data_IF_021728244285
#
_entry.id   IF_021728244285
#
_cell.length_a   1.000
_cell.length_b   1.000
_cell.length_c   1.000
_cell.angle_alpha   90.00
_cell.angle_beta   90.00
_cell.angle_gamma   90.00
#
_symmetry.space_group_name_H-M   'P 1'
#
loop_
_entity.id
_entity.type
_entity.pdbx_description
1 polymer ?
#
# COMPACT_ATOMS: atom_id res chain seq x y z
N UNK A 1 -8.43 17.57 -7.34
CA UNK A 1 -8.63 16.90 -5.98
C UNK A 1 -7.21 16.24 -5.80
N UNK A 2 -6.45 15.43 -6.12
CA UNK A 2 -5.60 14.98 -5.41
C UNK A 2 -4.30 15.61 -4.95
N UNK A 3 -4.50 16.64 -6.16
CA UNK A 3 -3.20 17.51 -6.32
C UNK A 3 -3.44 18.99 -5.27
N UNK A 4 -4.61 18.85 -5.05
CA UNK A 4 -5.10 19.85 -3.68
C UNK A 4 -5.33 19.81 -2.63
N UNK A 5 -4.44 20.46 -1.82
CA UNK A 5 -4.28 20.15 -0.11
C UNK A 5 -5.11 20.68 0.13
N UNK A 6 -5.95 21.38 0.29
CA UNK A 6 -7.33 21.71 0.66
C UNK A 6 -8.54 20.34 0.73
N UNK A 7 -8.11 19.88 0.02
CA UNK A 7 -9.48 18.44 -0.36
C UNK A 7 -8.89 17.22 -0.02
N UNK A 8 -9.53 16.11 0.69
CA UNK A 8 -9.26 15.46 1.68
C UNK A 8 -9.13 13.75 0.88
N UNK A 9 -9.31 14.13 -0.34
CA UNK A 9 -9.83 12.88 -1.41
C UNK A 9 -7.69 12.54 -2.44
N UNK A 10 -7.41 11.76 -2.77
CA UNK A 10 -5.87 11.53 -3.14
C UNK A 10 -5.02 11.82 -2.41
N UNK A 11 -5.35 11.74 -1.12
CA UNK A 11 -4.02 11.84 0.15
C UNK A 11 -4.03 10.36 1.34
N UNK A 12 -2.78 10.88 1.46
CA UNK A 12 -2.70 9.78 3.12
C UNK A 12 -2.84 11.09 4.18
N UNK A 13 -3.96 10.59 5.35
CA UNK A 13 -4.34 11.49 6.24
C UNK A 13 -3.32 11.28 7.97
N UNK A 14 -3.02 12.28 8.58
CA UNK A 14 -2.50 12.29 9.77
C UNK A 14 -3.74 12.85 10.70
N UNK A 15 -3.57 11.86 11.55
CA UNK A 15 -4.53 12.77 12.98
C UNK A 15 -4.63 12.52 14.48
N UNK A 16 -4.20 12.91 15.27
CA UNK A 16 -4.20 13.10 16.33
C UNK A 16 -5.12 11.81 16.78
N UNK A 17 -5.20 10.97 18.44
CA UNK A 17 -5.85 10.06 18.38
C UNK A 17 -7.24 10.98 19.22
N UNK A 18 -7.42 12.07 19.46
CA UNK A 18 -8.39 13.04 19.83
C UNK A 18 -8.85 13.81 19.13
N UNK A 19 -8.55 13.53 17.66
CA UNK A 19 -9.27 13.80 16.44
C UNK A 19 -9.14 15.47 15.83
N UNK A 20 -7.54 15.66 16.75
CA UNK A 20 -7.03 16.91 16.34
C UNK A 20 -6.25 17.01 15.22
N UNK A 21 -5.73 18.10 14.41
CA UNK A 21 -4.66 18.06 13.90
C UNK A 21 -3.11 18.16 14.33
N UNK A 22 -2.30 17.01 13.97
CA UNK A 22 -1.31 17.39 14.63
C UNK A 22 -0.72 18.93 14.46
N UNK A 23 0.33 19.42 15.37
CA UNK A 23 1.01 20.93 15.12
C UNK A 23 2.03 20.92 13.95
N UNK A 24 2.75 19.46 13.59
CA UNK A 24 3.78 19.74 12.56
C UNK A 24 2.80 18.76 11.40
N UNK A 25 1.96 18.81 10.89
CA UNK A 25 1.77 18.64 9.82
C UNK A 25 1.82 19.80 8.92
N UNK A 26 1.86 19.25 7.90
CA UNK A 26 2.77 20.10 6.90
C UNK A 26 2.12 20.99 6.06
N UNK A 27 0.66 20.93 6.23
CA UNK A 27 -0.40 21.99 5.62
C UNK A 27 -1.26 22.50 6.71
N UNK A 28 -0.89 22.38 7.98
CA UNK A 28 -1.98 23.31 8.38
C UNK A 28 -3.33 22.28 8.74
N UNK A 29 -3.60 21.39 7.84
CA UNK A 29 -4.61 20.58 8.11
C UNK A 29 -4.09 18.88 8.34
N UNK A 30 -4.89 17.62 7.97
CA UNK A 30 -4.93 16.62 8.43
C UNK A 30 -4.17 15.50 7.09
N UNK A 31 -3.80 16.26 5.76
CA UNK A 31 -2.95 16.36 4.94
C UNK A 31 -1.78 15.95 5.50
N UNK A 32 -1.08 14.37 5.17
CA UNK A 32 0.28 14.04 5.28
C UNK A 32 0.99 14.08 4.42
N UNK A 33 0.56 13.89 3.14
CA UNK A 33 0.92 13.63 2.05
C UNK A 33 -0.12 13.86 0.77
N UNK A 34 0.10 14.02 -0.29
CA UNK A 34 -0.72 14.22 -1.39
C UNK A 34 -0.26 13.92 -2.90
N UNK A 35 -1.14 14.02 -4.02
CA UNK A 35 -1.06 13.13 -5.19
C UNK A 35 -1.26 12.24 -5.43
N UNK A 36 -1.90 11.36 -4.59
CA UNK A 36 -2.24 10.04 -4.49
C UNK A 36 -3.61 9.77 -5.49
N UNK A 37 -3.63 8.57 -5.73
CA UNK A 37 -5.03 7.84 -6.96
C UNK A 37 -5.54 6.79 -5.86
N UNK A 38 -4.97 6.05 -5.11
CA UNK A 38 -5.73 5.09 -4.45
C UNK A 38 -5.29 4.18 -3.27
N UNK A 39 -4.34 5.01 -2.24
CA UNK A 39 -3.52 3.95 -1.30
C UNK A 39 -4.53 2.93 -0.84
N UNK A 40 -4.42 1.82 -0.54
CA UNK A 40 -5.33 0.74 0.52
C UNK A 40 -4.28 -0.11 1.54
N UNK A 41 -3.17 -0.15 1.73
CA UNK A 41 -2.59 -0.41 2.76
C UNK A 41 -0.94 0.35 3.21
N UNK A 42 -1.24 0.36 4.69
CA UNK A 42 0.25 1.42 5.20
C UNK A 42 0.66 0.53 6.10
N UNK A 43 1.98 0.53 6.27
CA UNK A 43 2.89 -0.29 7.54
C UNK A 43 3.93 0.36 7.80
N UNK A 44 4.63 0.64 9.11
CA UNK A 44 5.50 1.41 9.27
C UNK A 44 6.70 0.10 9.16
N UNK A 45 7.94 0.64 8.83
CA UNK A 45 8.90 -0.38 8.78
C UNK A 45 9.21 -0.13 10.26
N UNK A 46 9.61 -1.85 10.65
CA UNK A 46 9.77 -1.71 12.39
C UNK A 46 11.12 -1.04 12.74
N UNK A 47 12.20 -1.49 11.71
CA UNK A 47 13.51 -0.81 12.14
C UNK A 47 13.72 0.94 11.60
N UNK A 48 13.66 1.21 10.35
CA UNK A 48 14.01 2.40 9.66
C UNK A 48 12.67 3.58 10.38
N UNK A 49 11.59 3.31 10.88
CA UNK A 49 10.55 3.65 11.17
C UNK A 49 10.14 4.83 9.66
N UNK A 50 10.46 4.57 8.93
CA UNK A 50 9.75 4.89 7.78
C UNK A 50 8.14 4.31 7.31
N UNK A 51 7.10 5.10 6.59
CA UNK A 51 6.13 4.95 6.54
C UNK A 51 5.81 4.19 4.84
N UNK A 52 5.11 3.15 4.65
CA UNK A 52 4.83 2.62 3.80
C UNK A 52 3.43 2.27 2.86
N UNK A 53 3.28 2.84 1.72
CA UNK A 53 2.16 2.59 1.36
C UNK A 53 1.60 1.45 0.03
N UNK A 54 0.68 0.70 0.02
CA UNK A 54 0.30 0.17 -1.05
C UNK A 54 -1.08 1.16 -1.87
N UNK A 55 -0.99 1.26 -3.16
CA UNK A 55 -1.34 1.63 -4.30
C UNK A 55 -1.88 1.12 -5.25
N UNK A 56 -3.41 1.10 -5.72
CA UNK A 56 -3.86 0.93 -7.07
C UNK A 56 -3.45 2.18 -7.90
N UNK A 57 -2.93 2.08 -9.62
CA UNK A 57 -3.36 2.72 -10.36
C UNK A 57 -4.31 2.69 -11.20
N UNK A 58 -4.08 3.10 -12.30
CA UNK A 58 -5.57 3.39 -13.43
C UNK A 58 -5.83 1.70 -13.43
N UNK A 59 -5.37 1.07 -14.23
CA UNK A 59 -5.69 -0.03 -15.07
C UNK A 59 -4.28 -1.34 -14.67
N UNK A 60 -3.19 -0.74 -14.92
CA UNK A 60 -1.84 -1.10 -14.12
C UNK A 60 -1.14 -0.32 -13.04
N UNK A 61 0.03 -0.28 -13.11
CA UNK A 61 1.24 0.60 -12.72
C UNK A 61 0.47 0.67 -11.18
N UNK A 62 0.12 -0.15 -10.40
CA UNK A 62 0.28 -0.64 -8.94
C UNK A 62 1.73 -0.31 -8.25
N UNK A 63 1.35 0.48 -6.92
CA UNK A 63 3.03 1.32 -7.07
C UNK A 63 3.01 0.53 -5.13
N UNK A 64 3.99 0.54 -4.85
CA UNK A 64 5.15 0.51 -3.14
C UNK A 64 5.46 2.01 -3.12
N UNK A 65 5.27 2.78 -2.15
CA UNK A 65 5.74 3.84 -1.66
C UNK A 65 6.46 3.84 -0.61
N UNK A 66 6.88 4.69 -0.45
CA UNK A 66 7.82 5.03 1.06
C UNK A 66 7.07 6.45 1.12
N UNK A 67 6.12 7.09 1.67
CA UNK A 67 5.17 8.30 2.54
C UNK A 67 6.25 9.01 3.28
N UNK A 68 6.16 9.93 2.49
CA UNK A 68 7.10 11.26 2.99
C UNK A 68 6.16 12.00 3.48
N UNK A 69 6.38 12.71 4.72
CA UNK A 69 5.96 14.38 5.11
C UNK A 69 5.53 15.18 4.00
N UNK A 70 4.44 15.89 3.47
CA UNK A 70 4.87 16.37 2.73
C UNK A 70 4.59 16.17 1.32
N UNK A 71 5.24 14.72 0.75
CA UNK A 71 5.66 14.54 -0.25
C UNK A 71 4.03 14.52 -1.20
N UNK A 72 4.70 14.89 -2.52
CA UNK A 72 3.75 14.70 -3.65
C UNK A 72 3.98 13.72 -4.38
N UNK A 73 3.27 12.66 -4.81
CA UNK A 73 3.12 11.26 -5.43
C UNK A 73 2.57 11.42 -7.16
N UNK A 74 2.05 12.67 -7.27
CA UNK A 74 2.25 13.27 -8.68
C UNK A 74 0.60 12.62 -9.75
N UNK A 75 0.05 11.81 -9.04
CA UNK A 75 -1.42 11.39 -9.31
C UNK A 75 -1.96 13.05 -9.59
N UNK A 76 -2.58 12.73 -10.90
CA UNK A 76 -2.80 12.57 -11.76
C UNK A 76 -1.74 12.96 -12.76
N UNK A 77 -0.81 13.53 -12.75
CA UNK A 77 0.04 14.33 -13.30
C UNK A 77 1.18 13.31 -14.21
N UNK A 78 1.34 12.15 -13.65
CA UNK A 78 2.48 10.99 -13.33
C UNK A 78 2.25 9.42 -13.01
N UNK A 79 2.26 8.71 -14.05
CA UNK A 79 2.11 7.35 -12.76
C UNK A 79 3.51 6.63 -13.16
N UNK A 80 3.47 5.82 -12.28
CA UNK A 80 4.58 4.74 -11.68
C UNK A 80 5.41 4.56 -12.68
N UNK A 81 5.38 4.37 -13.83
CA UNK A 81 6.05 4.17 -15.13
C UNK A 81 7.18 5.50 -15.79
N UNK A 82 6.65 6.36 -14.70
CA UNK A 82 7.49 7.84 -15.58
C UNK A 82 8.01 8.24 -14.20
N UNK A 83 9.39 8.57 -14.24
CA UNK A 83 10.41 8.70 -12.79
C UNK A 83 10.37 10.42 -13.55
N UNK A 84 9.55 11.03 -12.18
CA UNK A 84 9.33 12.20 -12.15
C UNK A 84 11.37 13.04 -11.32
N UNK A 85 11.71 14.10 -11.43
CA UNK A 85 12.26 14.65 -10.28
C UNK A 85 11.28 15.83 -9.55
N UNK A 86 10.03 16.02 -9.85
CA UNK A 86 9.31 17.13 -9.22
C UNK A 86 8.31 16.22 -8.36
N UNK A 87 8.17 15.11 -8.86
CA UNK A 87 7.33 13.93 -7.59
C UNK A 87 8.13 13.15 -6.72
N UNK A 88 7.74 12.36 -6.06
CA UNK A 88 7.92 11.44 -4.61
C UNK A 88 8.09 9.96 -5.96
N UNK A 89 8.78 9.26 -6.41
CA UNK A 89 8.66 8.10 -6.81
C UNK A 89 8.57 7.26 -6.37
N UNK A 90 8.09 6.22 -6.97
CA UNK A 90 7.65 4.59 -6.04
C UNK A 90 8.67 3.70 -6.07
N UNK A 91 9.00 3.15 -5.07
CA UNK A 91 10.15 1.69 -4.50
C UNK A 91 10.37 0.98 -5.80
N UNK A 92 8.50 0.28 -6.18
CA UNK A 92 8.29 -0.77 -7.07
C UNK A 92 6.88 -0.23 -7.76
N UNK A 93 6.88 -0.71 -9.00
CA UNK A 93 5.72 -0.27 -10.07
C UNK A 93 5.70 -1.93 -10.46
N UNK A 94 4.37 -2.13 -10.36
CA UNK A 94 3.30 -3.27 -10.92
C UNK A 94 2.82 -2.80 -12.31
N UNK A 95 3.75 -2.81 -13.54
CA UNK A 95 3.05 -2.26 -14.58
C UNK A 95 2.97 -3.50 -15.81
N UNK A 96 3.52 -4.47 -15.41
CA UNK A 96 3.41 -5.91 -16.04
C UNK A 96 1.98 -6.34 -15.97
N UNK A 97 1.34 -6.50 -15.06
CA UNK A 97 0.60 -6.79 -14.50
C UNK A 97 -0.40 -5.83 -13.66
N UNK A 98 -1.48 -5.84 -13.62
CA UNK A 98 -2.75 -5.56 -12.54
C UNK A 98 -2.53 -6.67 -10.69
N UNK A 99 -1.88 -6.11 -10.07
CA UNK A 99 -2.03 -6.74 -8.75
C UNK A 99 -2.61 -6.56 -7.56
N UNK A 100 -3.46 -5.51 -7.76
CA UNK A 100 -4.04 -4.64 -6.99
C UNK A 100 -4.00 -4.10 -5.55
N UNK A 101 -2.48 -4.14 -5.13
CA UNK A 101 -2.07 -4.17 -4.12
C UNK A 101 -3.08 -3.71 -2.72
N UNK A 102 -3.43 -4.42 -1.56
CA UNK A 102 -4.12 -3.98 -0.61
C UNK A 102 -3.10 -3.91 0.62
N UNK A 103 -3.97 -4.23 1.95
CA UNK A 103 -2.98 -4.57 3.06
C UNK A 103 -1.59 -4.90 3.01
N UNK A 104 -1.12 -4.42 3.61
CA UNK A 104 0.56 -4.52 3.87
C UNK A 104 1.34 -4.90 5.33
N UNK A 105 1.82 -5.70 5.32
CA UNK A 105 2.68 -5.64 6.94
C UNK A 105 4.12 -5.95 6.70
N UNK A 106 4.73 -5.45 8.32
CA UNK A 106 5.98 -5.61 7.94
C UNK A 106 6.41 -6.74 9.10
N UNK A 107 7.26 -7.49 8.39
CA UNK A 107 8.38 -8.39 9.99
C UNK A 107 9.94 -8.54 9.27
N UNK A 108 10.66 -7.79 10.21
CA UNK A 108 11.70 -7.17 10.07
C UNK A 108 11.87 -6.10 8.82
N UNK A 109 12.55 -6.83 7.68
CA UNK A 109 13.07 -5.88 6.53
C UNK A 109 11.87 -6.76 5.23
N UNK A 110 10.86 -7.25 6.11
CA UNK A 110 10.14 -8.22 4.63
C UNK A 110 9.13 -7.29 4.90
N UNK A 111 8.56 -7.50 3.75
CA UNK A 111 7.61 -6.48 3.33
C UNK A 111 6.71 -7.77 2.51
N UNK A 112 5.37 -8.16 3.25
CA UNK A 112 4.31 -8.85 2.40
C UNK A 112 2.99 -7.48 1.75
N UNK A 113 2.95 -8.05 0.80
CA UNK A 113 1.82 -7.18 0.22
C UNK A 113 0.34 -8.13 -0.52
N UNK A 114 -0.26 -8.16 0.32
CA UNK A 114 -1.66 -8.71 -0.31
C UNK A 114 -2.13 -7.85 -1.77
N UNK A 115 -2.60 -8.82 -2.48
CA UNK A 115 -2.90 -8.64 -3.87
C UNK A 115 -4.54 -9.11 -4.36
N UNK A 116 -5.28 -8.06 -4.64
CA UNK A 116 -6.80 -8.62 -5.29
C UNK A 116 -6.89 -9.04 -6.26
N UNK A 117 -6.36 -8.43 -7.09
CA UNK A 117 -6.67 -8.96 -8.71
C UNK A 117 -6.07 -9.87 -9.00
N UNK A 118 -4.06 -9.53 -8.37
CA UNK A 118 -3.21 -11.12 -8.74
C UNK A 118 -3.78 -11.66 -7.84
N UNK A 119 -4.81 -11.85 -7.01
CA UNK A 119 -4.86 -13.20 -6.07
C UNK A 119 -3.85 -13.90 -5.44
N UNK A 120 -2.52 -13.20 -4.95
CA UNK A 120 -1.64 -13.40 -4.08
C UNK A 120 -1.17 -12.41 -2.93
N UNK A 121 -0.08 -13.33 -2.62
CA UNK A 121 0.33 -12.84 -1.44
C UNK A 121 2.27 -12.89 -1.53
N UNK A 122 2.38 -11.27 -1.52
CA UNK A 122 4.00 -11.73 -2.09
C UNK A 122 4.88 -11.11 -0.79
N UNK A 123 5.68 -11.56 -1.02
CA UNK A 123 7.01 -10.85 0.03
C UNK A 123 7.94 -10.23 -0.95
N UNK A 124 8.50 -8.94 -0.59
CA UNK A 124 9.67 -8.37 -0.90
C UNK A 124 10.62 -7.96 0.39
N UNK A 125 11.71 -8.22 -0.22
CA UNK A 125 12.80 -7.51 0.81
C UNK A 125 13.26 -6.67 0.62
N UNK A 126 13.28 -5.63 2.06
CA UNK A 126 13.74 -4.05 1.55
C UNK A 126 15.03 -3.59 2.31
N UNK A 127 15.86 -3.16 1.61
CA UNK A 127 16.84 -2.68 2.27
C UNK A 127 16.88 -1.10 1.74
N UNK A 128 16.80 -0.12 2.92
CA UNK A 128 16.95 1.47 2.92
C UNK A 128 15.53 1.60 1.99
N UNK A 129 15.62 2.40 0.87
CA UNK A 129 14.89 2.91 -0.58
C UNK A 129 14.50 2.12 -1.49
N UNK A 130 15.17 0.41 -1.33
CA UNK A 130 15.26 -0.41 -2.57
C UNK A 130 14.68 -1.80 -2.05
N UNK A 131 13.98 -2.61 -2.78
CA UNK A 131 13.77 -3.86 -3.30
C UNK A 131 14.74 -4.45 -3.83
N UNK A 132 15.45 -5.10 -2.81
CA UNK A 132 16.68 -6.49 -3.59
C UNK A 132 15.64 -7.69 -4.01
N UNK A 133 14.45 -8.44 -3.19
CA UNK A 133 14.26 -9.72 -3.70
C UNK A 133 12.48 -9.26 -3.41
N UNK A 134 12.06 -9.86 -4.95
CA UNK A 134 10.34 -10.70 -5.03
C UNK A 134 10.00 -11.83 -4.87
N UNK A 135 9.56 -12.32 -4.17
CA UNK A 135 8.94 -13.46 -4.50
C UNK A 135 7.01 -13.71 -4.47
N UNK A 136 6.73 -14.45 -4.84
CA UNK A 136 4.95 -14.93 -4.53
C UNK A 136 5.30 -15.89 -3.48
N UNK A 137 4.55 -15.42 -2.58
CA UNK A 137 4.63 -16.69 -1.30
C UNK A 137 3.38 -17.51 -1.24
N UNK A 138 2.06 -16.53 -1.68
CA UNK A 138 0.83 -17.81 -1.81
C UNK A 138 -0.02 -16.95 -2.82
N UNK A 139 -0.35 -18.05 -4.05
CA UNK A 139 -1.14 -17.70 -4.90
C UNK A 139 -2.27 -18.38 -5.05
N UNK A 140 -3.04 -19.18 -4.18
CA UNK A 140 -4.28 -20.40 -4.44
C UNK A 140 -5.48 -19.83 -3.36
N UNK A 141 -5.20 -18.63 -2.71
CA UNK A 141 -6.65 -18.43 -1.99
C UNK A 141 -7.14 -17.65 -2.47
N UNK A 142 -7.40 -17.07 -3.53
CA UNK A 142 -8.01 -16.23 -4.35
C UNK A 142 -7.48 -14.75 -4.31
N UNK A 143 -8.63 -14.17 -3.89
CA UNK A 143 -8.25 -12.43 -3.78
C UNK A 143 -8.17 -11.88 -1.92
N UNK A 144 -6.90 -11.45 -1.95
CA UNK A 144 -6.23 -11.21 -0.46
C UNK A 144 -6.29 -10.01 -0.07
N UNK A 145 -7.18 -9.87 0.71
CA UNK A 145 -7.29 -8.11 1.44
C UNK A 145 -6.54 -7.54 2.33
N UNK A 146 -6.34 -8.53 3.00
CA UNK A 146 -5.21 -7.96 4.19
C UNK A 146 -4.44 -9.11 4.92
N UNK A 147 -2.75 -8.29 5.47
CA UNK A 147 -2.34 -9.44 6.10
C UNK A 147 -1.78 -8.91 7.37
N UNK A 148 -1.34 -9.29 8.41
CA UNK A 148 -0.92 -8.85 9.68
C UNK A 148 0.11 -10.00 10.26
N UNK A 149 1.16 -9.41 10.62
CA UNK A 149 2.37 -10.17 11.19
C UNK A 149 1.82 -10.22 12.78
N UNK A 150 1.76 -11.22 13.64
CA UNK A 150 1.66 -11.24 14.74
C UNK A 150 2.46 -12.42 15.35
N UNK A 151 3.59 -12.39 16.22
CA UNK A 151 4.83 -13.04 16.94
C UNK A 151 5.24 -14.08 15.51
N UNK A 152 5.07 -15.22 15.33
CA UNK A 152 5.96 -16.02 14.06
C UNK A 152 5.12 -16.16 12.90
N UNK A 153 3.48 -15.28 12.85
CA UNK A 153 2.56 -16.00 12.06
C UNK A 153 2.09 -15.05 11.11
N UNK A 154 1.83 -14.98 9.67
CA UNK A 154 1.00 -14.24 9.21
C UNK A 154 -0.68 -14.63 9.19
N UNK A 155 -1.14 -13.92 9.33
CA UNK A 155 -2.82 -13.71 9.73
C UNK A 155 -3.00 -13.07 8.09
N UNK A 156 -3.68 -13.75 7.19
CA UNK A 156 -4.34 -13.67 5.71
C UNK A 156 -5.83 -13.31 6.06
N UNK A 157 -6.57 -12.47 5.42
CA UNK A 157 -7.65 -12.48 5.10
C UNK A 157 -8.17 -12.21 3.61
N UNK A 158 -9.19 -13.26 3.22
CA UNK A 158 -9.58 -13.43 1.90
C UNK A 158 -10.61 -12.60 1.71
N UNK A 159 -11.06 -11.91 0.08
CA UNK A 159 -12.23 -11.11 -0.10
C UNK A 159 -12.57 -11.88 -1.45
N UNK A 160 -13.24 -13.28 -1.45
CA UNK A 160 -14.01 -13.44 -3.11
C UNK A 160 -15.09 -13.38 -3.08
N UNK A 161 -15.62 -12.84 -1.95
CA UNK A 161 -17.21 -12.39 -1.75
C UNK A 161 -17.49 -11.05 -1.99
N UNK A 162 -16.68 -10.38 -2.67
CA UNK A 162 -16.76 -8.62 -3.02
C UNK A 162 -17.61 -8.56 -4.22
N UNK A 163 -17.86 -9.33 -4.93
CA UNK A 163 -18.59 -9.67 -6.13
C UNK A 163 -17.52 -9.58 -7.55
N UNK A 164 -16.01 -9.53 -7.15
CA UNK A 164 -15.52 -9.82 -8.10
C UNK A 164 -14.36 -10.91 -7.91
N UNK A 165 -14.42 -11.73 -7.07
CA UNK A 165 -13.74 -12.79 -6.84
C UNK A 165 -14.97 -14.05 -7.28
N UNK A 166 -14.64 -15.51 -6.75
CA UNK A 166 -14.83 -16.56 -7.45
C UNK A 166 -14.69 -17.27 -5.86
N UNK A 167 -15.07 -17.16 -4.92
CA UNK A 167 -16.05 -17.52 -3.43
C UNK A 167 -15.46 -19.06 -3.45
N UNK A 168 -15.35 -19.82 -2.74
CA UNK A 168 -15.67 -21.45 -2.17
C UNK A 168 -16.35 -21.76 -1.01
N UNK A 169 -17.26 -22.67 -0.99
CA UNK A 169 -18.34 -22.80 -0.01
C UNK A 169 -17.90 -21.70 1.82
N UNK A 170 -16.50 -22.23 1.96
CA UNK A 170 -16.26 -21.23 3.61
C UNK A 170 -15.63 -20.03 3.06
N UNK A 171 -15.41 -19.07 2.38
CA UNK A 171 -14.78 -17.98 1.79
C UNK A 171 -16.33 -16.86 2.70
N UNK A 172 -15.39 -15.71 2.72
CA UNK A 172 -13.72 -15.57 3.35
C UNK A 172 -13.33 -15.97 4.62
N UNK A 173 -12.14 -16.10 4.61
CA UNK A 173 -11.63 -16.73 5.64
C UNK A 173 -10.34 -15.71 6.18
N UNK A 174 -10.18 -16.14 8.07
CA UNK A 174 -8.97 -15.50 8.56
C UNK A 174 -7.91 -17.04 8.22
N UNK A 175 -6.72 -17.13 7.94
CA UNK A 175 -5.78 -18.35 7.97
C UNK A 175 -4.80 -17.60 7.95
N UNK A 176 -4.29 -18.61 8.80
CA UNK A 176 -2.75 -18.47 9.95
C UNK A 176 -2.10 -19.37 9.00
N UNK A 177 -1.07 -19.16 8.72
CA UNK A 177 0.80 -19.66 8.28
C UNK A 177 1.40 -19.37 9.44
#
# INVERSE_FOLDING_TARGET
SSQDTNSLAGKILRINKDGTIPNDNPFDNYVYSYGHRNPQGIAWHPITKNLYSSEHGQSRNDEINIITKGGDYGWPNVECTEISKEYENPIRCYSEFTLAPSGIAFNNNELYVSGLRGTQLRKLVVDGDKIISEEILINNLGRIRDVVVHKDYLYIATNNRDGRGIPSPNDDKIIRI
#
